data_IF_110551584557
#
_entry.id   IF_110551584557
#
_cell.length_a   1.000
_cell.length_b   1.000
_cell.length_c   1.000
_cell.angle_alpha   90.00
_cell.angle_beta   90.00
_cell.angle_gamma   90.00
#
_symmetry.space_group_name_H-M   'P 1'
#
loop_
_entity.id
_entity.type
_entity.pdbx_description
1 polymer ?
#
# COMPACT_ATOMS: atom_id res chain seq x y z
N UNK A 1 -31.33 0.10 5.00
CA UNK A 1 -32.24 0.86 5.36
C UNK A 1 -32.20 1.08 7.20
N UNK A 2 -32.37 2.23 7.85
CA UNK A 2 -32.82 2.29 9.02
C UNK A 2 -34.25 2.17 9.39
N UNK A 3 -34.50 1.82 10.66
CA UNK A 3 -35.92 2.38 11.09
C UNK A 3 -35.41 4.29 11.41
N UNK A 4 -36.96 4.50 11.34
CA UNK A 4 -36.94 6.36 11.99
C UNK A 4 -36.75 6.25 13.07
N UNK A 5 -36.70 5.64 14.22
CA UNK A 5 -36.32 5.19 15.44
C UNK A 5 -34.78 5.46 15.97
N UNK A 6 -33.72 4.96 14.64
CA UNK A 6 -32.26 4.62 14.94
C UNK A 6 -31.48 5.60 13.99
N UNK A 7 -32.45 6.73 13.63
CA UNK A 7 -31.74 8.33 12.86
C UNK A 7 -30.74 8.79 13.55
N UNK A 8 -31.49 8.86 14.99
CA UNK A 8 -30.83 10.01 16.11
C UNK A 8 -29.47 9.46 16.70
N UNK A 9 -29.43 7.78 16.92
CA UNK A 9 -28.33 7.16 17.04
C UNK A 9 -27.49 6.85 16.08
N UNK A 10 -27.40 7.04 14.94
CA UNK A 10 -26.80 7.25 13.84
C UNK A 10 -26.03 8.70 13.87
N UNK A 11 -26.83 9.80 14.14
CA UNK A 11 -26.11 10.79 13.83
C UNK A 11 -25.47 10.92 15.20
N UNK A 12 -25.55 10.36 16.21
CA UNK A 12 -24.54 10.61 17.40
C UNK A 12 -23.17 9.85 17.02
N UNK A 13 -24.13 8.36 17.03
CA UNK A 13 -22.60 7.68 16.24
C UNK A 13 -21.57 8.13 15.33
N UNK A 14 -22.03 8.58 14.70
CA UNK A 14 -21.61 9.17 13.21
C UNK A 14 -20.60 10.21 14.06
N UNK A 15 -21.24 11.44 14.64
CA UNK A 15 -20.72 12.53 15.32
C UNK A 15 -19.41 12.37 16.23
N UNK A 16 -19.74 11.05 16.86
CA UNK A 16 -18.64 10.77 17.16
C UNK A 16 -17.77 10.27 16.89
N UNK A 17 -17.92 8.94 15.56
CA UNK A 17 -16.90 8.62 14.96
C UNK A 17 -15.61 9.78 14.73
N UNK A 18 -17.18 10.73 14.14
CA UNK A 18 -16.05 11.98 13.44
C UNK A 18 -14.74 12.75 14.29
N UNK A 19 -15.34 12.86 15.93
CA UNK A 19 -14.37 13.29 16.83
C UNK A 19 -13.22 12.47 17.46
N UNK A 20 -13.40 11.09 17.04
CA UNK A 20 -12.65 9.78 17.97
C UNK A 20 -11.67 10.12 16.34
N UNK A 21 -11.92 10.08 15.21
CA UNK A 21 -11.08 10.13 14.15
C UNK A 21 -10.41 11.21 13.94
N UNK A 22 -10.32 12.53 14.30
CA UNK A 22 -9.89 13.32 14.07
C UNK A 22 -8.79 13.93 15.25
N UNK A 23 -9.18 13.17 16.20
CA UNK A 23 -7.98 13.14 17.72
C UNK A 23 -6.87 11.73 17.08
N UNK A 24 -7.48 10.93 17.00
CA UNK A 24 -6.66 9.82 16.82
C UNK A 24 -5.55 9.97 14.98
N UNK A 25 -5.84 10.95 14.28
CA UNK A 25 -5.25 11.15 13.15
C UNK A 25 -5.33 12.81 12.88
N UNK A 26 -4.38 13.49 14.20
CA UNK A 26 -4.69 14.83 13.84
C UNK A 26 -3.92 15.38 12.42
N UNK A 27 -2.93 14.94 11.96
CA UNK A 27 -1.99 15.09 11.19
C UNK A 27 -3.18 15.10 9.59
N UNK A 28 -3.62 14.28 9.58
CA UNK A 28 -4.34 13.54 8.07
C UNK A 28 -5.98 13.65 7.94
N UNK A 29 -6.52 13.86 8.92
CA UNK A 29 -8.08 13.88 9.41
C UNK A 29 -8.71 15.39 9.46
N UNK A 30 -7.81 16.59 9.42
CA UNK A 30 -8.05 18.04 9.74
C UNK A 30 -9.36 18.31 8.90
N UNK A 31 -9.66 17.90 7.89
CA UNK A 31 -10.53 18.56 6.88
C UNK A 31 -11.79 16.76 7.14
N UNK A 32 -11.89 16.10 7.86
CA UNK A 32 -12.62 14.87 7.84
C UNK A 32 -13.86 15.40 8.07
N UNK A 33 -14.88 15.35 7.40
CA UNK A 33 -16.46 15.56 7.80
C UNK A 33 -17.22 14.38 6.93
N UNK A 34 -18.61 13.67 8.09
CA UNK A 34 -18.75 12.82 7.94
C UNK A 34 -20.75 13.33 7.87
N UNK A 35 -21.43 13.15 6.89
CA UNK A 35 -22.73 13.76 7.33
C UNK A 35 -23.73 12.64 6.78
N UNK A 36 -24.62 12.66 7.88
CA UNK A 36 -25.69 11.52 7.28
C UNK A 36 -27.04 12.67 6.43
N UNK A 37 -27.06 11.90 5.26
CA UNK A 37 -28.24 11.93 4.35
C UNK A 37 -29.79 11.41 4.08
N UNK A 38 -30.53 11.86 4.22
CA UNK A 38 -31.97 11.24 4.05
C UNK A 38 -31.78 10.99 2.30
N UNK A 39 -32.02 9.84 1.90
CA UNK A 39 -32.57 9.67 0.30
C UNK A 39 -33.38 8.65 0.55
N UNK A 40 -34.00 8.41 -0.75
CA UNK A 40 -34.84 7.60 -1.53
C UNK A 40 -34.25 6.40 -1.33
N UNK A 41 -35.13 5.13 -0.54
CA UNK A 41 -35.10 4.41 -0.72
C UNK A 41 -34.72 3.82 -2.07
N UNK A 42 -33.31 3.06 -2.20
CA UNK A 42 -32.46 1.81 -3.23
C UNK A 42 -33.93 1.01 -3.43
N UNK A 43 -34.25 0.77 -5.12
CA UNK A 43 -34.89 0.02 -5.45
C UNK A 43 -35.13 -1.64 -4.61
N UNK A 44 -33.01 -1.95 -4.64
CA UNK A 44 -33.04 -3.14 -4.24
C UNK A 44 -32.20 -2.76 -2.87
N UNK A 45 -32.32 -3.87 -1.58
CA UNK A 45 -31.56 -3.53 -0.66
C UNK A 45 -30.63 -4.68 -0.72
N UNK A 46 -29.54 -4.81 0.41
CA UNK A 46 -28.58 -5.94 0.95
C UNK A 46 -29.38 -6.81 1.76
N UNK A 47 -29.64 -7.89 1.96
CA UNK A 47 -30.28 -8.64 3.21
C UNK A 47 -29.34 -8.12 4.06
N UNK A 48 -30.10 -8.70 5.50
CA UNK A 48 -29.14 -8.68 6.77
C UNK A 48 -28.28 -9.36 6.71
N UNK A 49 -28.40 -10.82 6.60
CA UNK A 49 -27.31 -11.70 6.43
C UNK A 49 -26.12 -11.33 5.66
N UNK A 50 -26.52 -10.79 4.33
CA UNK A 50 -25.35 -9.94 3.46
C UNK A 50 -24.42 -8.75 4.12
N UNK A 51 -25.37 -7.81 4.85
CA UNK A 51 -24.78 -6.83 5.50
C UNK A 51 -23.79 -7.52 6.54
N UNK A 52 -23.87 -8.61 7.59
CA UNK A 52 -23.36 -8.66 8.57
C UNK A 52 -21.97 -9.56 7.93
N UNK A 53 -22.15 -10.48 6.80
CA UNK A 53 -21.13 -11.09 6.32
C UNK A 53 -19.82 -9.79 5.86
N UNK A 54 -20.39 -8.91 5.38
CA UNK A 54 -19.48 -8.07 4.51
C UNK A 54 -18.73 -6.83 5.87
N UNK A 55 -19.53 -6.90 6.94
CA UNK A 55 -18.72 -6.75 7.83
C UNK A 55 -18.29 -7.33 8.74
N UNK A 56 -18.14 -8.72 9.12
CA UNK A 56 -17.31 -9.51 9.50
C UNK A 56 -16.01 -9.62 8.22
N UNK A 57 -16.39 -9.69 6.99
CA UNK A 57 -15.41 -9.74 6.24
C UNK A 57 -14.55 -8.11 6.11
N UNK A 58 -14.68 -7.14 6.36
CA UNK A 58 -14.00 -5.95 7.15
C UNK A 58 -13.30 -6.09 8.32
N UNK A 59 -14.28 -6.45 9.03
CA UNK A 59 -13.37 -6.71 10.63
C UNK A 59 -12.38 -7.56 10.86
N UNK A 60 -12.72 -8.65 9.96
CA UNK A 60 -11.66 -9.41 9.89
C UNK A 60 -10.31 -10.01 9.03
N UNK A 61 -10.44 -8.92 7.69
CA UNK A 61 -9.59 -8.77 6.72
C UNK A 61 -8.15 -8.06 7.67
N UNK A 62 -7.88 -8.82 7.17
CA UNK A 62 -6.15 -8.36 7.79
C UNK A 62 -5.58 -7.04 6.80
N UNK A 63 -5.71 -5.79 7.85
CA UNK A 63 -5.37 -4.33 7.39
C UNK A 63 -4.18 -3.91 8.29
N UNK A 64 -3.52 -3.06 7.74
CA UNK A 64 -2.06 -2.69 7.92
C UNK A 64 -1.14 -3.03 8.03
N UNK A 65 0.02 -2.93 8.69
CA UNK A 65 1.47 -3.53 8.91
C UNK A 65 1.14 -4.77 9.36
N UNK A 66 1.76 -6.06 8.72
CA UNK A 66 1.97 -7.58 9.19
C UNK A 66 2.90 -7.78 9.79
N UNK A 67 3.96 -7.26 9.26
CA UNK A 67 5.33 -7.55 9.93
C UNK A 67 6.74 -6.61 9.20
N UNK A 68 7.60 -6.59 10.16
CA UNK A 68 8.74 -5.94 10.04
C UNK A 68 9.64 -6.62 9.68
N UNK A 69 11.13 -6.15 9.54
CA UNK A 69 12.08 -6.42 9.33
C UNK A 69 12.78 -5.88 10.04
N UNK A 70 13.39 -6.51 11.58
CA UNK A 70 13.69 -5.54 12.62
C UNK A 70 14.90 -4.93 12.54
N UNK A 71 16.30 -5.29 11.72
CA UNK A 71 17.17 -5.00 11.40
C UNK A 71 17.69 -3.94 10.68
N UNK A 72 16.48 -3.42 10.00
CA UNK A 72 16.68 -2.83 9.17
C UNK A 72 15.19 -1.17 9.44
N UNK A 73 14.62 -1.68 10.32
CA UNK A 73 13.50 -0.89 10.73
C UNK A 73 11.93 -0.68 9.55
N UNK A 74 12.21 -1.65 9.13
CA UNK A 74 11.54 -1.03 7.70
C UNK A 74 10.05 -2.48 7.43
N UNK A 75 8.86 -1.92 6.78
CA UNK A 75 7.86 -2.48 6.91
C UNK A 75 7.91 -4.07 5.86
N UNK A 76 7.94 -5.18 6.19
CA UNK A 76 8.51 -6.79 5.77
C UNK A 76 6.81 -6.98 4.67
N UNK A 77 5.90 -6.59 5.63
CA UNK A 77 5.12 -7.08 5.02
C UNK A 77 3.29 -6.38 5.71
N UNK A 78 2.45 -5.84 4.61
CA UNK A 78 1.31 -5.46 4.78
C UNK A 78 0.12 -5.49 3.89
N UNK A 79 -0.77 -5.23 4.32
CA UNK A 79 -2.44 -5.22 3.66
C UNK A 79 -2.69 -4.39 3.49
N UNK A 80 -4.05 -3.97 2.71
CA UNK A 80 -4.50 -2.63 2.78
C UNK A 80 -5.96 -3.31 1.84
N UNK A 81 -7.07 -2.92 2.59
CA UNK A 81 -8.46 -2.92 1.84
C UNK A 81 -9.00 -1.78 1.84
N UNK A 82 -8.64 -1.36 0.29
CA UNK A 82 -8.85 -0.24 -0.43
C UNK A 82 -10.02 0.31 -1.36
N UNK A 83 -10.54 -0.96 -1.51
CA UNK A 83 -12.23 -0.69 -2.06
C UNK A 83 -13.16 -1.85 -1.75
N UNK A 84 -14.33 -1.28 -1.49
CA UNK A 84 -15.44 -2.33 -1.42
C UNK A 84 -16.86 -1.59 -2.48
N UNK A 85 -16.96 -2.06 -3.07
CA UNK A 85 -18.21 -2.28 -4.12
C UNK A 85 -19.04 -3.01 -4.21
N UNK A 86 -20.46 -2.89 -5.09
CA UNK A 86 -21.26 -3.73 -5.22
C UNK A 86 -21.20 -3.45 -7.12
N UNK A 87 -21.36 -5.04 -7.94
CA UNK A 87 -21.35 -4.97 -9.04
C UNK A 87 -22.01 -6.26 -9.09
N UNK A 88 -23.21 -6.23 -10.17
CA UNK A 88 -23.73 -6.86 -10.50
C UNK A 88 -24.90 -7.73 -8.81
N UNK A 89 -24.61 -8.44 -8.41
CA UNK A 89 -25.00 -9.26 -7.97
C UNK A 89 -24.52 -9.59 -6.57
N UNK A 90 -22.82 -9.38 -6.48
CA UNK A 90 -22.13 -9.75 -5.75
C UNK A 90 -21.57 -8.34 -5.25
N UNK A 91 -20.70 -8.77 -3.75
CA UNK A 91 -19.92 -7.69 -3.24
C UNK A 91 -18.69 -7.58 -3.73
N UNK A 92 -17.81 -6.45 -3.78
CA UNK A 92 -16.68 -6.93 -3.92
C UNK A 92 -15.96 -6.29 -2.63
N UNK A 93 -15.10 -7.15 -2.19
CA UNK A 93 -13.88 -6.22 -0.94
C UNK A 93 -12.35 -6.59 -2.17
N UNK A 94 -11.97 -5.35 -2.35
CA UNK A 94 -10.47 -5.68 -2.80
C UNK A 94 -9.22 -5.17 -2.10
N UNK A 95 -8.17 -5.80 -1.60
CA UNK A 95 -7.36 -5.88 -0.88
C UNK A 95 -5.60 -5.94 -1.52
N UNK A 96 -5.11 -4.88 -1.77
CA UNK A 96 -3.74 -5.19 -1.97
C UNK A 96 -3.26 -5.81 -0.49
N UNK A 97 -2.10 -6.91 -0.92
CA UNK A 97 -0.73 -7.26 -0.24
C UNK A 97 0.47 -6.97 -0.56
N UNK A 98 1.47 -6.58 0.01
CA UNK A 98 2.93 -6.27 -0.37
C UNK A 98 3.43 -6.76 0.82
N UNK A 99 4.55 -7.65 0.33
CA UNK A 99 5.56 -7.95 1.06
C UNK A 99 6.96 -8.35 0.50
N UNK A 100 8.20 -8.25 1.38
CA UNK A 100 9.46 -8.75 0.64
C UNK A 100 9.31 -10.36 0.60
N UNK A 101 8.99 -11.01 1.42
CA UNK A 101 9.26 -12.44 1.08
C UNK A 101 7.79 -13.38 0.60
N UNK A 102 7.80 -13.75 -0.61
CA UNK A 102 6.68 -14.40 -0.66
C UNK A 102 5.71 -15.50 0.08
N UNK A 103 6.50 -16.13 1.19
CA UNK A 103 5.47 -16.74 2.29
C UNK A 103 4.95 -16.08 2.92
N UNK A 104 5.09 -14.79 3.35
CA UNK A 104 4.43 -13.81 4.07
C UNK A 104 3.49 -13.02 3.18
N UNK A 105 3.17 -12.96 2.33
CA UNK A 105 2.93 -12.52 1.18
C UNK A 105 1.76 -14.09 1.05
N UNK A 106 2.00 -15.05 1.04
CA UNK A 106 1.24 -15.86 0.76
C UNK A 106 0.10 -16.67 1.85
N UNK A 107 0.96 -15.96 3.11
CA UNK A 107 0.14 -16.27 4.35
C UNK A 107 -0.79 -15.06 4.30
N UNK A 108 -0.41 -14.38 4.36
CA UNK A 108 -1.67 -13.12 4.07
C UNK A 108 -3.09 -13.44 2.80
N UNK A 109 -2.59 -13.69 1.77
CA UNK A 109 -3.77 -14.47 0.72
C UNK A 109 -4.16 -15.40 1.10
N UNK A 110 -3.98 -16.62 2.10
CA UNK A 110 -4.58 -18.07 2.23
C UNK A 110 -5.36 -17.09 3.63
N UNK A 111 -4.71 -16.35 4.39
CA UNK A 111 -5.82 -15.93 5.65
C UNK A 111 -7.04 -15.15 4.87
N UNK A 112 -6.91 -14.27 3.50
CA UNK A 112 -7.68 -13.54 3.20
C UNK A 112 -9.03 -14.83 2.38
N UNK A 113 -7.98 -15.99 2.12
CA UNK A 113 -8.71 -16.75 1.07
C UNK A 113 -9.46 -17.45 2.02
N UNK A 114 -9.30 -17.72 3.25
CA UNK A 114 -9.88 -18.39 4.44
C UNK A 114 -11.40 -17.87 4.80
N UNK A 115 -10.90 -16.62 5.16
CA UNK A 115 -12.60 -15.67 5.09
C UNK A 115 -13.33 -15.46 4.40
N UNK A 116 -13.02 -15.45 3.16
CA UNK A 116 -14.00 -15.90 1.89
C UNK A 116 -14.67 -17.28 2.60
N UNK A 117 -13.90 -18.53 2.37
CA UNK A 117 -14.73 -19.64 2.11
C UNK A 117 -15.33 -19.78 3.37
N UNK A 118 -15.34 -19.02 4.41
CA UNK A 118 -16.11 -19.20 5.88
C UNK A 118 -17.51 -17.90 5.59
N UNK A 119 -17.45 -17.72 5.02
CA UNK A 119 -18.37 -16.18 4.26
C UNK A 119 -19.14 -16.48 3.17
N UNK A 120 -18.79 -17.66 2.59
CA UNK A 120 -19.82 -18.03 1.25
C UNK A 120 -18.92 -17.40 0.07
N UNK A 121 -17.91 -16.65 0.52
CA UNK A 121 -17.25 -15.80 -1.02
C UNK A 121 -15.90 -16.56 -1.50
N UNK A 122 -15.82 -15.95 -2.79
CA UNK A 122 -14.49 -16.62 -3.59
C UNK A 122 -13.39 -15.78 -3.37
N UNK A 123 -12.00 -15.89 -3.73
CA UNK A 123 -11.10 -15.13 -3.48
C UNK A 123 -10.80 -15.50 -4.62
N UNK A 124 -10.41 -14.01 -6.01
CA UNK A 124 -9.37 -13.80 -6.72
C UNK A 124 -8.37 -13.27 -6.91
N UNK A 125 -7.07 -13.91 -6.95
CA UNK A 125 -5.69 -13.43 -7.11
C UNK A 125 -6.03 -12.71 -8.33
N UNK A 126 -5.36 -11.41 -8.72
CA UNK A 126 -4.45 -10.57 -9.76
C UNK A 126 -3.38 -9.59 -9.66
N UNK A 127 -2.45 -9.40 -10.67
CA UNK A 127 -1.67 -8.42 -10.58
C UNK A 127 -0.32 -8.88 -9.52
N UNK A 128 -0.35 -10.08 -9.60
CA UNK A 128 1.11 -10.41 -8.73
C UNK A 128 2.17 -9.81 -9.48
N UNK A 129 2.90 -9.20 -8.36
CA UNK A 129 4.50 -9.23 -9.13
C UNK A 129 5.43 -9.54 -8.23
N UNK A 130 6.52 -9.68 -8.99
CA UNK A 130 7.84 -10.86 -7.89
C UNK A 130 8.33 -10.14 -6.28
N UNK A 131 8.71 -10.30 -5.65
CA UNK A 131 9.81 -9.31 -4.68
C UNK A 131 10.89 -9.19 -4.94
N UNK A 132 11.29 -8.03 -3.82
CA UNK A 132 12.81 -7.64 -4.29
C UNK A 132 13.32 -7.13 -2.77
N UNK A 133 14.17 -8.52 -2.90
CA UNK A 133 14.64 -8.69 -1.79
C UNK A 133 15.73 -7.71 -1.11
N UNK A 134 15.62 -7.36 -0.30
CA UNK A 134 17.22 -6.40 0.13
C UNK A 134 18.61 -7.09 0.15
N UNK A 135 19.62 -6.50 -0.35
CA UNK A 135 20.94 -7.34 -0.59
C UNK A 135 21.98 -6.84 0.40
N UNK A 136 22.56 -7.26 1.57
CA UNK A 136 23.37 -6.85 2.60
C UNK A 136 24.61 -6.16 1.66
N UNK A 137 24.76 -6.76 0.74
CA UNK A 137 26.06 -6.96 -0.29
C UNK A 137 25.74 -6.48 -1.66
N UNK A 138 26.01 -5.12 -2.06
CA UNK A 138 25.63 -4.94 -3.09
C UNK A 138 26.85 -3.59 -3.98
N UNK A 139 27.79 -4.45 -4.93
CA UNK A 139 28.49 -3.76 -5.30
C UNK A 139 28.16 -2.62 -6.28
N UNK A 140 26.82 -2.47 -6.85
CA UNK A 140 26.62 -1.34 -7.55
C UNK A 140 25.96 -0.02 -6.42
N UNK A 141 25.79 -0.71 -5.44
CA UNK A 141 25.15 0.43 -4.48
C UNK A 141 26.35 1.31 -3.79
N UNK A 142 27.72 0.27 -3.77
CA UNK A 142 28.69 0.80 -2.98
C UNK A 142 29.79 2.13 -4.02
N UNK A 143 29.56 1.03 -5.16
CA UNK A 143 30.08 1.98 -6.58
C UNK A 143 28.72 3.45 -6.24
N UNK A 144 27.53 3.21 -6.33
CA UNK A 144 26.87 4.53 -6.34
C UNK A 144 26.82 5.58 -4.99
N UNK A 145 27.15 5.27 -4.14
CA UNK A 145 27.77 5.73 -2.71
C UNK A 145 28.75 6.36 -3.04
N UNK A 146 29.48 5.70 -3.39
CA UNK A 146 31.14 6.86 -3.63
C UNK A 146 30.92 7.87 -4.42
N UNK A 147 29.89 7.61 -5.81
CA UNK A 147 29.89 8.54 -6.78
C UNK A 147 29.34 9.57 -6.58
N UNK A 148 28.34 9.34 -5.12
CA UNK A 148 27.09 10.43 -4.70
C UNK A 148 27.67 11.19 -4.07
N UNK A 149 28.71 10.75 -2.86
CA UNK A 149 29.69 11.18 -2.26
C UNK A 149 30.52 12.52 -3.06
N UNK A 150 31.47 11.51 -3.45
CA UNK A 150 32.35 12.60 -4.89
C UNK A 150 31.73 13.71 -5.51
N UNK A 151 30.58 13.55 -6.23
CA UNK A 151 30.15 14.69 -6.67
C UNK A 151 29.24 15.69 -5.86
N UNK A 152 28.73 15.22 -4.93
CA UNK A 152 28.19 16.19 -4.02
C UNK A 152 28.73 16.38 -2.63
N UNK A 153 29.65 15.77 -2.49
CA UNK A 153 29.69 16.04 -0.80
C UNK A 153 28.87 15.49 0.05
N UNK A 154 28.28 14.89 0.00
CA UNK A 154 27.28 14.39 1.49
C UNK A 154 27.19 12.57 1.04
N UNK A 155 26.03 11.88 2.12
CA UNK A 155 26.07 10.48 2.15
C UNK A 155 24.78 10.39 1.52
N UNK A 156 24.43 9.65 0.59
CA UNK A 156 23.23 9.17 0.11
C UNK A 156 22.69 7.84 0.94
N UNK A 157 21.62 8.56 1.30
CA UNK A 157 20.46 7.46 2.33
C UNK A 157 20.03 6.53 1.26
N UNK A 158 20.58 5.31 1.92
CA UNK A 158 19.81 3.96 1.49
C UNK A 158 18.35 3.53 2.04
N UNK A 159 17.70 3.01 1.56
CA UNK A 159 16.17 2.80 1.85
C UNK A 159 15.89 1.59 1.53
N UNK A 160 15.45 0.67 2.37
CA UNK A 160 14.30 -0.29 1.79
C UNK A 160 12.91 -0.52 2.05
N UNK A 161 12.38 -0.56 1.10
CA UNK A 161 10.81 -0.03 0.79
C UNK A 161 9.71 -1.88 0.21
N UNK A 162 8.79 -2.27 0.88
CA UNK A 162 8.03 -3.54 0.38
C UNK A 162 7.15 -3.07 -0.53
N UNK A 163 7.73 -1.71 -1.36
CA UNK A 163 6.49 -1.37 -2.60
C UNK A 163 7.26 -2.35 -3.59
N UNK A 164 6.77 -2.17 -4.85
CA UNK A 164 6.07 -3.12 -6.53
C UNK A 164 7.57 -2.51 -6.63
N UNK A 165 8.37 -2.33 -7.00
CA UNK A 165 9.14 -2.02 -8.34
C UNK A 165 9.74 -2.89 -9.45
N UNK A 166 10.02 -2.00 -10.52
CA UNK A 166 10.48 -2.64 -11.74
C UNK A 166 12.27 -3.61 -11.28
N UNK A 167 12.91 -3.09 -10.11
CA UNK A 167 13.83 -3.86 -10.24
C UNK A 167 13.86 -5.27 -9.33
N UNK A 168 12.48 -5.82 -9.62
CA UNK A 168 11.75 -6.95 -8.71
C UNK A 168 11.77 -8.13 -9.86
N UNK A 169 10.99 -7.15 -10.73
CA UNK A 169 10.76 -7.81 -11.82
C UNK A 169 12.61 -8.57 -12.59
N UNK A 170 12.87 -7.23 -13.24
CA UNK A 170 14.14 -7.60 -13.41
C UNK A 170 15.43 -8.88 -12.91
N UNK A 171 15.31 -8.77 -11.37
CA UNK A 171 15.57 -9.75 -10.52
C UNK A 171 15.02 -10.83 -10.61
N UNK A 172 13.94 -11.21 -10.75
CA UNK A 172 13.38 -12.18 -11.00
C UNK A 172 13.63 -12.84 -12.41
N UNK A 173 13.58 -12.09 -13.52
CA UNK A 173 13.51 -12.76 -14.83
C UNK A 173 15.09 -12.78 -15.40
N UNK A 174 15.99 -12.14 -14.80
CA UNK A 174 17.53 -12.27 -15.28
C UNK A 174 18.33 -13.45 -14.83
N UNK A 175 18.58 -14.31 -15.20
CA UNK A 175 19.32 -15.16 -14.39
C UNK A 175 20.77 -15.17 -14.16
N UNK A 176 20.89 -15.33 -12.92
CA UNK A 176 22.02 -14.78 -12.61
C UNK A 176 21.92 -14.21 -10.87
N UNK A 177 23.12 -13.79 -10.56
CA UNK A 177 22.80 -12.92 -9.14
C UNK A 177 22.94 -11.49 -9.87
N UNK A 178 22.17 -10.81 -10.04
CA UNK A 178 21.37 -9.29 -10.39
C UNK A 178 21.81 -8.37 -9.25
N UNK A 179 22.48 -7.85 -9.65
CA UNK A 179 22.74 -6.46 -8.20
C UNK A 179 21.78 -5.67 -9.39
N UNK A 180 20.54 -4.80 -8.26
CA UNK A 180 20.00 -3.50 -9.08
C UNK A 180 19.96 -2.58 -7.71
N UNK A 181 19.62 -2.10 -7.92
CA UNK A 181 19.33 -0.65 -6.99
C UNK A 181 17.98 0.38 -7.66
N UNK A 182 17.84 0.92 -7.06
CA UNK A 182 16.19 1.77 -7.63
C UNK A 182 17.06 3.54 -7.29
N UNK A 183 16.74 4.47 -8.37
CA UNK A 183 17.28 5.75 -8.14
C UNK A 183 16.24 6.55 -8.66
N UNK A 184 16.06 7.50 -8.21
CA UNK A 184 15.21 8.51 -8.82
C UNK A 184 14.67 10.20 -8.13
N UNK A 185 14.18 10.90 -9.15
CA UNK A 185 14.44 12.43 -8.78
C UNK A 185 13.11 12.39 -7.35
N UNK A 186 13.41 13.69 -6.48
CA UNK A 186 12.28 14.30 -5.79
C UNK A 186 10.94 14.61 -6.23
N UNK A 187 9.87 13.60 -5.67
CA UNK A 187 8.72 13.81 -6.24
C UNK A 187 7.97 13.57 -4.86
N UNK A 188 6.29 14.85 -5.24
CA UNK A 188 5.46 14.83 -3.91
C UNK A 188 4.16 14.40 -4.45
N UNK A 189 3.42 14.39 -3.71
CA UNK A 189 1.83 13.97 -4.14
C UNK A 189 1.58 13.11 -4.95
N UNK A 190 2.37 11.67 -4.60
CA UNK A 190 1.84 10.65 -5.78
C UNK A 190 1.10 9.99 -5.96
N UNK A 191 0.43 8.95 -6.98
CA UNK A 191 -0.86 9.03 -6.96
C UNK A 191 -2.09 9.82 -6.72
N UNK A 192 -1.50 11.08 -7.09
CA UNK A 192 -3.20 11.84 -6.86
C UNK A 192 -2.93 12.76 -8.27
N UNK A 193 -3.83 14.02 -8.40
CA UNK A 193 -4.00 14.72 -9.33
C UNK A 193 -2.79 16.04 -9.09
N UNK A 194 -2.57 16.04 -8.30
CA UNK A 194 -1.03 16.98 -8.08
C UNK A 194 -0.19 16.56 -7.83
N UNK A 195 0.30 15.47 -8.21
CA UNK A 195 1.56 14.95 -8.50
C UNK A 195 2.86 15.71 -9.03
N UNK A 196 4.06 15.98 -8.80
CA UNK A 196 4.95 16.76 -8.85
C UNK A 196 6.31 16.16 -9.26
N UNK A 197 7.03 16.74 -10.14
CA UNK A 197 8.35 16.38 -9.67
C UNK A 197 9.32 17.59 -9.80
N UNK A 198 10.08 17.48 -8.92
CA UNK A 198 11.11 18.14 -8.44
C UNK A 198 13.00 18.17 -10.21
N UNK A 199 12.38 19.25 -11.17
CA UNK A 199 13.30 19.18 -12.03
C UNK A 199 14.51 19.58 -11.51
N UNK A 200 15.19 20.13 -11.31
CA UNK A 200 16.46 20.47 -10.53
C UNK A 200 17.07 19.15 -9.80
N UNK A 201 16.03 18.56 -8.81
CA UNK A 201 16.30 16.69 -8.77
C UNK A 201 16.82 15.90 -9.98
N UNK A 202 16.04 16.02 -10.93
CA UNK A 202 16.13 15.10 -12.21
C UNK A 202 17.38 15.19 -12.91
N UNK A 203 17.85 16.71 -12.86
CA UNK A 203 19.58 17.01 -13.38
C UNK A 203 20.60 16.38 -12.16
N UNK A 204 20.19 16.60 -11.06
CA UNK A 204 21.45 16.05 -9.93
C UNK A 204 21.09 14.40 -10.39
N UNK A 205 20.13 13.39 -10.35
CA UNK A 205 19.94 12.05 -10.80
C UNK A 205 20.57 12.10 -12.09
N UNK A 206 20.14 12.81 -13.13
CA UNK A 206 21.03 12.36 -14.76
C UNK A 206 22.56 12.49 -14.07
N UNK A 207 22.85 13.72 -13.49
CA UNK A 207 24.29 13.74 -13.40
C UNK A 207 25.18 12.68 -12.58
N UNK A 208 24.32 12.10 -11.55
CA UNK A 208 24.61 11.08 -10.69
C UNK A 208 24.70 9.64 -11.83
N UNK A 209 23.48 9.55 -12.38
CA UNK A 209 23.79 7.81 -13.33
C UNK A 209 24.60 8.13 -14.19
N UNK A 210 24.86 9.16 -14.81
CA UNK A 210 26.23 8.82 -15.82
C UNK A 210 27.48 8.72 -14.84
N UNK A 211 27.43 9.17 -14.15
CA UNK A 211 28.69 9.17 -13.16
C UNK A 211 29.21 7.76 -12.74
N UNK A 212 27.90 7.23 -12.61
CA UNK A 212 27.76 6.00 -12.05
C UNK A 212 28.28 4.72 -13.02
N UNK A 213 27.63 5.00 -14.37
CA UNK A 213 28.03 4.24 -15.49
C UNK A 213 29.06 4.17 -16.05
N UNK A 214 30.06 5.33 -16.02
CA UNK A 214 31.54 5.57 -15.96
C UNK A 214 32.19 4.89 -14.89
N UNK A 215 31.92 4.45 -14.01
CA UNK A 215 32.45 3.79 -12.31
C UNK A 215 31.80 2.02 -12.56
N UNK A 216 30.94 1.44 -13.73
CA UNK A 216 30.99 0.52 -13.78
C UNK A 216 31.53 -0.71 -14.85
N UNK A 217 33.41 -0.47 -14.80
CA UNK A 217 33.90 -1.59 -15.94
C UNK A 217 34.40 -2.20 -14.82
#
# INVERSE_FOLDING_TARGET
ALEEKDIDTLKDTVKHFEYEAKKIYEETAVDLKIEVSAENLADKLLTKDTVDKIIDAIILSPNGVSSMIGSLNVVESSSNLGEVYIKENYVYLVTEIRATFEKNRDYLYNKIALIGKYLGGELRGFSAYPSWVYKPHSNLRDIANKVYSDLFGEEIKTLAVHAGLECGCFVDKIQGDMDAISIGPNAWDLHSPNERLSVSSTEKVYKFLTKVLENLE
#
